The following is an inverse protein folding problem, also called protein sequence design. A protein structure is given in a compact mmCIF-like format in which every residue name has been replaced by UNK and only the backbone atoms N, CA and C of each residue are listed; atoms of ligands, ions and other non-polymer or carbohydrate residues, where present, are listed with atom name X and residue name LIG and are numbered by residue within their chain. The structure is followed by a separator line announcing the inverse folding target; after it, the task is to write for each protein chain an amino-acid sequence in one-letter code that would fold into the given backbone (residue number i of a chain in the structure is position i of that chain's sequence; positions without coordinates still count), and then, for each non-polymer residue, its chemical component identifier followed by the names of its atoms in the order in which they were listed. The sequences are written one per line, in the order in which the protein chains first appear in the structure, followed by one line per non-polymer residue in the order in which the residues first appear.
data_IF_884181467669
#
_entry.id   IF_884181467669
#
_cell.length_a   1.000
_cell.length_b   1.000
_cell.length_c   1.000
_cell.angle_alpha   90.00
_cell.angle_beta   90.00
_cell.angle_gamma   90.00
#
_symmetry.space_group_name_H-M   'P 1'
#
loop_
_entity.id
_entity.type
_entity.pdbx_description
1 polymer ?
#
# COMPACT_ATOMS: atom_id res chain seq x y z
N UNK A 1 -44.69 -13.82 71.58
CA UNK A 1 -42.76 -13.13 71.58
C UNK A 1 -42.43 -13.31 70.39
N UNK A 2 -42.35 -12.21 69.33
CA UNK A 2 -41.40 -12.39 68.27
C UNK A 2 -39.98 -12.70 68.48
N UNK A 3 -39.15 -13.87 68.21
CA UNK A 3 -38.21 -13.90 67.66
C UNK A 3 -37.49 -14.25 66.43
N UNK A 4 -37.02 -13.21 65.81
CA UNK A 4 -36.21 -13.56 64.86
C UNK A 4 -35.13 -14.45 64.62
N UNK A 5 -35.38 -15.56 63.97
CA UNK A 5 -34.28 -16.38 63.31
C UNK A 5 -34.17 -16.46 61.75
N UNK A 6 -34.50 -14.92 61.05
CA UNK A 6 -33.97 -14.99 59.50
C UNK A 6 -32.32 -15.31 59.10
N UNK A 7 -33.31 -16.30 57.61
CA UNK A 7 -32.66 -16.44 56.74
C UNK A 7 -31.09 -16.46 56.73
N UNK A 8 -30.09 -17.30 56.62
CA UNK A 8 -29.01 -17.34 56.87
C UNK A 8 -28.04 -19.06 56.38
N UNK A 9 -28.92 -19.13 55.33
CA UNK A 9 -28.33 -20.44 54.23
C UNK A 9 -29.38 -20.32 52.85
N UNK A 10 -28.89 -19.39 51.84
CA UNK A 10 -29.68 -19.62 50.27
C UNK A 10 -29.05 -18.46 49.61
N UNK A 11 -27.82 -17.97 50.05
CA UNK A 11 -27.33 -17.51 49.50
C UNK A 11 -25.89 -17.15 48.87
N UNK A 12 -25.43 -18.44 49.00
CA UNK A 12 -23.69 -18.71 48.83
C UNK A 12 -24.02 -19.48 47.00
N UNK A 13 -24.80 -20.34 46.37
CA UNK A 13 -25.00 -20.87 44.91
C UNK A 13 -24.99 -20.21 43.89
N UNK A 14 -25.21 -18.78 43.73
CA UNK A 14 -25.38 -17.77 42.21
C UNK A 14 -23.97 -17.31 41.98
N UNK A 15 -22.53 -17.60 41.93
CA UNK A 15 -21.69 -16.92 41.49
C UNK A 15 -20.67 -17.81 40.39
N UNK A 16 -21.32 -19.35 40.39
CA UNK A 16 -20.52 -19.98 39.51
C UNK A 16 -20.61 -20.10 37.68
N UNK A 17 -21.51 -19.00 37.27
CA UNK A 17 -21.63 -18.94 35.79
C UNK A 17 -21.76 -17.82 35.12
N UNK A 18 -20.48 -17.50 35.40
CA UNK A 18 -20.57 -16.43 34.25
C UNK A 18 -18.80 -16.78 33.19
N UNK A 19 -18.55 -17.72 32.74
CA UNK A 19 -17.54 -18.22 31.43
C UNK A 19 -18.08 -18.63 30.72
N UNK A 20 -18.91 -17.68 29.97
CA UNK A 20 -19.26 -17.71 28.70
C UNK A 20 -18.56 -16.92 27.93
N UNK A 21 -17.33 -17.59 27.99
CA UNK A 21 -16.20 -16.84 26.76
C UNK A 21 -16.68 -16.99 25.32
N UNK A 22 -17.59 -17.56 24.99
CA UNK A 22 -17.81 -17.95 23.32
C UNK A 22 -18.69 -16.64 22.97
N UNK A 23 -18.91 -15.17 23.55
CA UNK A 23 -19.23 -14.30 23.20
C UNK A 23 -18.47 -13.23 23.29
N UNK A 24 -17.33 -13.52 23.60
CA UNK A 24 -16.50 -12.05 24.41
C UNK A 24 -15.81 -11.98 22.25
N UNK A 25 -16.26 -11.37 22.11
CA UNK A 25 -15.85 -10.71 20.70
C UNK A 25 -14.33 -10.14 21.20
N UNK A 26 -13.08 -10.00 19.69
CA UNK A 26 -11.95 -9.29 20.17
C UNK A 26 -12.34 -8.21 20.41
N UNK A 27 -11.35 -7.41 21.40
CA UNK A 27 -11.45 -6.11 22.00
C UNK A 27 -10.57 -5.76 21.73
N UNK A 28 -9.84 -5.68 20.14
CA UNK A 28 -8.62 -5.40 19.84
C UNK A 28 -9.08 -4.05 18.94
N UNK A 29 -9.75 -3.89 18.06
CA UNK A 29 -10.73 -3.07 17.90
C UNK A 29 -10.67 -2.04 17.98
N UNK A 30 -11.05 -1.52 19.81
CA UNK A 30 -10.57 -0.65 20.84
C UNK A 30 -9.79 0.34 20.93
N UNK A 31 -8.81 -0.38 20.71
CA UNK A 31 -7.21 0.16 21.21
C UNK A 31 -7.15 1.39 20.58
N UNK A 32 -6.39 2.30 21.32
CA UNK A 32 -6.61 3.60 21.23
C UNK A 32 -5.51 4.22 19.87
N UNK A 33 -5.56 5.18 19.36
CA UNK A 33 -4.40 5.96 18.93
C UNK A 33 -3.30 6.03 19.75
N UNK A 34 -2.44 5.62 19.04
CA UNK A 34 -1.10 5.52 19.89
C UNK A 34 -0.25 6.99 20.67
N UNK A 35 0.36 7.38 21.34
CA UNK A 35 0.24 8.25 22.52
C UNK A 35 1.28 8.75 21.35
N UNK A 36 2.67 8.17 20.45
CA UNK A 36 2.85 8.73 19.91
C UNK A 36 2.60 9.69 18.50
N UNK A 37 1.31 8.85 18.11
CA UNK A 37 0.60 9.35 17.06
C UNK A 37 0.04 10.70 17.42
N UNK A 38 -0.76 10.92 18.68
CA UNK A 38 -1.35 11.68 19.02
C UNK A 38 -0.75 13.18 19.31
N UNK A 39 0.76 12.69 19.62
CA UNK A 39 1.48 14.08 19.20
C UNK A 39 1.83 14.75 18.16
N UNK A 40 2.30 13.34 17.66
CA UNK A 40 1.92 13.98 16.02
C UNK A 40 1.03 14.65 15.36
N UNK A 41 -0.14 13.92 15.64
CA UNK A 41 -1.26 15.34 15.45
C UNK A 41 -1.42 16.35 16.12
N UNK A 42 -0.96 16.36 17.72
CA UNK A 42 -0.94 17.63 17.99
C UNK A 42 -0.02 19.03 17.36
N UNK A 43 1.10 18.23 17.30
CA UNK A 43 2.46 19.37 16.28
C UNK A 43 1.76 19.94 15.31
N UNK A 44 1.16 18.97 14.21
CA UNK A 44 0.44 19.52 13.16
C UNK A 44 -0.89 19.92 12.98
N UNK A 45 -1.58 20.58 14.31
CA UNK A 45 -2.76 21.13 14.31
C UNK A 45 -3.67 20.33 14.28
N UNK A 46 -4.12 19.08 14.01
CA UNK A 46 -5.00 18.03 13.59
C UNK A 46 -5.10 17.29 15.03
N UNK A 47 -7.31 17.15 14.99
CA UNK A 47 -7.29 16.04 15.73
C UNK A 47 -7.63 14.92 15.45
N UNK A 48 -7.76 13.84 16.43
CA UNK A 48 -8.22 12.28 16.30
C UNK A 48 -9.47 12.12 15.33
N UNK A 49 -10.45 12.77 15.55
CA UNK A 49 -11.89 13.21 14.42
C UNK A 49 -11.73 13.66 13.11
N UNK A 50 -10.48 14.77 12.51
CA UNK A 50 -10.37 15.18 11.92
C UNK A 50 -10.28 14.36 10.46
N UNK A 51 -11.00 14.38 9.35
CA UNK A 51 -10.97 13.84 8.05
C UNK A 51 -9.70 13.19 7.89
N UNK A 52 -9.33 11.92 7.38
CA UNK A 52 -8.75 11.22 6.58
C UNK A 52 -8.70 11.12 4.99
N UNK A 53 -7.15 10.65 4.38
CA UNK A 53 -6.90 10.32 2.74
C UNK A 53 -6.24 9.31 3.35
N UNK A 54 -6.12 8.22 2.40
CA UNK A 54 -4.95 7.18 2.53
C UNK A 54 -4.58 7.06 0.99
N UNK A 55 -3.26 6.91 0.70
CA UNK A 55 -2.49 6.67 -0.42
C UNK A 55 -1.43 5.72 -0.24
N UNK A 56 -1.93 4.31 -1.06
CA UNK A 56 -1.10 3.77 -1.14
C UNK A 56 -0.08 3.08 -2.20
N UNK A 57 0.98 3.18 -2.44
CA UNK A 57 1.94 2.86 -3.62
C UNK A 57 2.16 1.69 -3.48
N UNK A 58 2.11 0.83 -4.74
CA UNK A 58 2.97 -0.26 -4.60
C UNK A 58 4.52 -0.72 -4.76
N UNK A 59 4.92 0.00 -5.51
CA UNK A 59 6.17 -0.24 -5.85
C UNK A 59 7.20 0.40 -4.84
N UNK A 60 6.46 1.16 -4.08
CA UNK A 60 7.65 1.66 -2.87
C UNK A 60 7.26 0.91 -1.86
N UNK A 61 5.72 -0.05 -1.67
CA UNK A 61 5.18 -0.61 -0.66
C UNK A 61 4.71 0.53 0.28
N UNK A 62 3.99 1.18 0.38
CA UNK A 62 4.07 2.13 1.44
C UNK A 62 2.67 2.66 1.20
N UNK A 63 2.09 2.93 2.78
CA UNK A 63 0.20 3.55 2.89
C UNK A 63 0.73 4.88 3.32
N UNK A 64 0.66 6.16 3.03
CA UNK A 64 0.05 7.22 3.85
C UNK A 64 -0.94 7.29 4.15
N UNK A 65 -1.05 8.27 5.30
CA UNK A 65 -1.80 8.54 6.06
C UNK A 65 -1.97 10.67 6.30
N UNK A 66 -3.06 10.97 5.41
CA UNK A 66 -3.27 12.42 5.14
C UNK A 66 -4.57 12.73 5.88
N UNK A 67 -4.11 14.06 6.87
CA UNK A 67 -5.03 14.43 7.43
C UNK A 67 -5.40 15.69 7.62
N UNK A 68 -6.49 16.06 7.45
CA UNK A 68 -7.42 17.13 7.02
C UNK A 68 -7.05 18.52 7.98
N UNK A 69 -5.96 19.55 7.90
CA UNK A 69 -6.59 21.12 8.58
C UNK A 69 -7.35 21.56 8.95
N UNK A 70 -7.42 22.35 9.71
CA UNK A 70 -8.26 23.53 9.99
C UNK A 70 -8.78 24.59 8.53
N UNK A 71 -7.34 24.78 7.81
CA UNK A 71 -7.36 25.37 6.51
C UNK A 71 -7.87 24.41 5.21
N UNK A 72 -8.85 23.22 5.92
CA UNK A 72 -9.55 21.77 4.53
C UNK A 72 -8.72 21.65 4.22
N UNK A 73 -6.86 21.72 3.92
CA UNK A 73 -6.49 20.80 3.21
C UNK A 73 -5.83 19.81 3.98
N UNK A 74 -5.32 19.13 3.09
CA UNK A 74 -4.89 17.77 3.81
C UNK A 74 -3.27 17.81 3.50
N UNK A 75 -2.78 17.56 5.67
CA UNK A 75 -1.28 17.54 5.40
C UNK A 75 -0.99 15.69 5.45
N UNK A 76 0.45 15.17 5.15
CA UNK A 76 1.12 13.93 5.43
C UNK A 76 0.94 13.85 6.57
N UNK A 77 0.56 12.94 7.34
CA UNK A 77 0.66 12.67 8.80
C UNK A 77 2.00 11.54 8.86
N UNK A 78 1.46 10.36 8.29
CA UNK A 78 2.48 9.31 8.52
C UNK A 78 3.11 8.17 7.50
N UNK A 79 3.68 7.80 7.36
CA UNK A 79 3.64 6.63 6.07
C UNK A 79 4.17 5.18 7.05
N UNK A 80 2.80 4.06 6.21
CA UNK A 80 3.79 2.89 6.88
C UNK A 80 4.16 2.41 5.65
N UNK A 81 5.32 1.44 6.16
CA UNK A 81 5.42 0.11 5.26
C UNK A 81 4.47 -0.96 5.41
N UNK A 82 4.20 -1.50 4.10
CA UNK A 82 3.64 -2.79 3.60
C UNK A 82 4.51 -3.56 4.06
N UNK A 83 4.36 -4.92 4.33
CA UNK A 83 4.55 -5.99 5.02
C UNK A 83 4.37 -6.99 3.54
N UNK A 84 3.43 -6.27 2.57
CA UNK A 84 2.96 -7.61 1.39
C UNK A 84 2.02 -6.63 0.37
N UNK A 85 2.23 -6.11 -0.48
CA UNK A 85 0.86 -6.38 -1.82
C UNK A 85 1.49 -7.30 -2.50
N UNK A 86 -0.10 -8.37 -3.45
CA UNK A 86 0.12 -9.28 -4.26
C UNK A 86 -0.44 -8.57 -5.65
N UNK A 87 0.70 -9.48 -6.41
CA UNK A 87 0.62 -9.50 -7.76
C UNK A 87 1.58 -8.41 -8.79
N UNK A 88 1.23 -7.46 -9.97
CA UNK A 88 1.89 -7.07 -10.70
C UNK A 88 1.62 -5.45 -10.41
N UNK A 89 2.43 -4.60 -10.68
CA UNK A 89 1.85 -2.99 -11.23
C UNK A 89 0.93 -2.79 -12.01
N UNK A 90 0.13 -2.36 -12.48
CA UNK A 90 -1.52 -2.70 -12.39
C UNK A 90 -2.24 -2.94 -11.75
N UNK A 91 -3.73 -2.43 -12.36
CA UNK A 91 -5.16 -2.73 -11.60
C UNK A 91 -5.40 -4.41 -11.85
N UNK A 92 -6.07 -4.63 -10.50
CA UNK A 92 -7.06 -5.97 -10.72
C UNK A 92 -8.21 -5.63 -11.63
N UNK A 93 -8.73 -7.20 -12.56
CA UNK A 93 -9.62 -7.17 -13.21
C UNK A 93 -10.17 -8.22 -13.44
N UNK A 94 -10.07 -9.39 -12.27
CA UNK A 94 -10.82 -10.53 -12.30
C UNK A 94 -10.58 -11.08 -10.76
N UNK A 95 -11.52 -11.78 -10.81
CA UNK A 95 -11.24 -12.76 -9.37
C UNK A 95 -10.36 -13.73 -9.74
N UNK A 96 -9.34 -14.31 -8.24
CA UNK A 96 -8.48 -15.07 -8.38
C UNK A 96 -7.14 -14.50 -9.19
N UNK A 97 -7.21 -13.20 -9.49
CA UNK A 97 -6.05 -12.74 -10.89
C UNK A 97 -4.73 -12.45 -9.41
N UNK A 98 -4.76 -12.39 -8.00
CA UNK A 98 -3.85 -11.98 -7.09
C UNK A 98 -3.64 -10.48 -6.86
N UNK A 99 -4.50 -10.13 -7.50
CA UNK A 99 -4.15 -8.46 -8.07
C UNK A 99 -4.30 -7.87 -6.82
N UNK A 100 -3.73 -7.07 -5.99
CA UNK A 100 -3.88 -5.76 -5.58
C UNK A 100 -4.61 -4.47 -6.63
N UNK A 101 -5.24 -3.79 -5.98
CA UNK A 101 -6.28 -3.14 -7.05
C UNK A 101 -5.22 -1.31 -7.28
N UNK A 102 -5.99 -0.91 -7.80
CA UNK A 102 -5.04 0.43 -8.51
C UNK A 102 -6.36 1.19 -8.96
N UNK A 103 -6.30 2.53 -8.26
CA UNK A 103 -7.66 3.43 -8.39
C UNK A 103 -8.28 4.04 -6.80
N UNK A 104 -9.31 4.71 -7.39
CA UNK A 104 -9.99 5.54 -6.32
C UNK A 104 -11.06 4.70 -5.28
N UNK A 105 -11.09 4.37 -4.19
CA UNK A 105 -11.80 3.65 -3.77
C UNK A 105 -12.43 4.29 -2.29
N UNK A 106 -13.38 3.96 -1.65
CA UNK A 106 -14.01 4.48 -0.87
C UNK A 106 -14.62 2.86 0.36
N UNK A 107 -13.31 3.62 1.83
CA UNK A 107 -13.60 2.67 2.93
C UNK A 107 -15.33 3.65 3.75
N UNK A 108 -15.81 2.60 3.85
CA UNK A 108 -17.05 2.76 4.83
C UNK A 108 -17.37 2.52 6.17
N UNK A 109 -17.84 3.12 7.52
CA UNK A 109 -18.18 2.39 8.50
C UNK A 109 -18.29 0.77 8.29
N UNK A 110 -19.23 0.31 7.18
CA UNK A 110 -19.34 -0.57 7.20
C UNK A 110 -18.14 -2.14 6.25
N UNK A 111 -17.34 -1.48 5.61
CA UNK A 111 -15.67 -1.83 5.29
C UNK A 111 -15.29 -2.24 6.50
N UNK A 112 -15.36 -2.12 7.53
CA UNK A 112 -14.58 -2.18 8.77
C UNK A 112 -14.57 -3.42 9.33
N UNK A 113 -13.66 -4.22 9.83
CA UNK A 113 -13.67 -5.81 9.98
C UNK A 113 -12.82 -5.89 11.49
N UNK A 114 -13.81 -5.59 12.68
CA UNK A 114 -12.63 -5.74 14.27
C UNK A 114 -12.58 -7.12 14.18
N UNK A 115 -13.00 -8.23 13.73
CA UNK A 115 -13.38 -9.50 13.93
C UNK A 115 -12.42 -10.40 12.80
N UNK A 116 -11.67 -9.73 12.20
CA UNK A 116 -11.10 -10.17 10.95
C UNK A 116 -9.85 -11.34 11.89
N UNK A 117 -9.85 -12.43 10.64
CA UNK A 117 -8.63 -13.50 11.02
C UNK A 117 -7.18 -12.83 10.68
N UNK A 118 -6.91 -11.99 10.11
CA UNK A 118 -5.71 -11.01 9.92
C UNK A 118 -5.32 -10.13 11.14
N UNK A 119 -5.78 -10.23 11.86
CA UNK A 119 -6.22 -9.09 13.07
C UNK A 119 -7.07 -8.14 13.70
N UNK A 120 -6.77 -7.31 12.52
CA UNK A 120 -7.53 -6.54 11.91
C UNK A 120 -7.90 -6.37 9.71
N UNK A 121 -8.96 -5.86 10.13
CA UNK A 121 -9.08 -5.29 8.64
C UNK A 121 -10.41 -4.15 8.23
N UNK A 122 -9.81 -3.21 6.86
CA UNK A 122 -10.85 -3.22 6.18
C UNK A 122 -10.55 -3.25 4.92
N UNK A 123 -12.37 -3.16 4.02
CA UNK A 123 -12.00 -3.59 2.80
C UNK A 123 -12.32 -2.21 2.03
N UNK A 124 -11.69 -2.30 0.90
CA UNK A 124 -11.21 -0.97 0.28
C UNK A 124 -12.32 -0.59 -0.32
N UNK A 125 -13.53 -1.44 -0.76
CA UNK A 125 -14.72 -1.40 -1.55
C UNK A 125 -14.85 -1.46 -3.20
N UNK A 126 -13.73 -2.43 -3.70
CA UNK A 126 -13.53 -2.79 -4.89
C UNK A 126 -14.37 -3.58 -5.13
N UNK A 127 -14.87 -3.74 -6.14
CA UNK A 127 -14.75 -3.27 -7.42
C UNK A 127 -15.58 -1.84 -7.32
N UNK A 128 -15.17 -0.88 -7.87
CA UNK A 128 -15.65 0.62 -7.58
C UNK A 128 -16.58 0.96 -8.75
N UNK A 129 -17.12 2.23 -9.06
CA UNK A 129 -17.94 2.41 -10.34
C UNK A 129 -17.06 1.89 -11.66
N UNK A 130 -15.58 2.68 -11.37
CA UNK A 130 -14.92 2.44 -12.68
C UNK A 130 -14.80 0.94 -12.74
N UNK A 131 -14.33 0.25 -11.89
CA UNK A 131 -13.87 -1.29 -11.94
C UNK A 131 -15.07 -2.14 -12.55
N UNK A 132 -16.32 -2.15 -12.19
CA UNK A 132 -18.01 -2.32 -13.03
C UNK A 132 -17.76 -1.90 -14.33
N UNK A 133 -17.77 -0.66 -14.60
CA UNK A 133 -17.97 0.13 -15.98
C UNK A 133 -17.27 -1.16 -17.06
N UNK A 134 -15.79 -1.64 -16.83
CA UNK A 134 -15.05 -2.27 -17.23
C UNK A 134 -15.18 -3.82 -17.13
N UNK A 135 -16.85 -4.30 -16.37
CA UNK A 135 -16.80 -5.90 -15.94
C UNK A 135 -15.54 -6.61 -15.29
N UNK A 136 -14.70 -5.58 -14.13
CA UNK A 136 -14.24 -6.08 -13.59
C UNK A 136 -14.65 -7.05 -12.25
N UNK A 137 -14.33 -8.10 -11.82
CA UNK A 137 -14.53 -8.89 -11.16
C UNK A 137 -13.72 -9.38 -9.53
N UNK A 138 -14.12 -9.76 -8.30
CA UNK A 138 -13.43 -9.35 -7.16
C UNK A 138 -14.28 -9.32 -6.32
N UNK A 139 -13.49 -9.14 -4.83
CA UNK A 139 -14.17 -9.54 -3.99
C UNK A 139 -13.36 -9.30 -2.63
N UNK A 140 -13.38 -8.75 -1.39
CA UNK A 140 -12.50 -8.85 -0.18
C UNK A 140 -10.94 -8.31 -0.47
N UNK A 141 -10.95 -7.14 -1.23
CA UNK A 141 -9.23 -6.22 -1.48
C UNK A 141 -9.16 -5.42 -0.07
N UNK A 142 -8.53 -5.83 1.02
CA UNK A 142 -8.46 -5.04 2.47
C UNK A 142 -7.00 -5.00 2.25
N UNK A 143 -7.34 -3.84 3.60
CA UNK A 143 -6.08 -3.49 4.36
C UNK A 143 -5.95 -4.36 5.63
N UNK A 144 -4.92 -5.14 5.85
CA UNK A 144 -5.12 -6.00 7.24
C UNK A 144 -3.51 -6.24 8.05
N UNK A 145 -3.88 -6.85 8.56
CA UNK A 145 -2.55 -7.18 10.10
C UNK A 145 -1.97 -8.87 9.33
N UNK A 146 -1.44 -9.50 10.10
CA UNK A 146 -0.36 -10.32 9.71
C UNK A 146 0.22 -10.29 8.14
N UNK A 147 1.52 -10.50 8.15
CA UNK A 147 2.40 -9.61 6.97
C UNK A 147 2.36 -10.89 6.02
N UNK A 148 1.27 -11.52 5.71
CA UNK A 148 0.70 -12.49 4.57
C UNK A 148 -0.26 -12.28 3.75
N UNK A 149 0.10 -11.94 2.67
CA UNK A 149 -1.28 -11.42 1.39
C UNK A 149 -1.45 -12.34 -0.21
N UNK A 150 -3.24 -12.52 -0.23
CA UNK A 150 -3.35 -12.89 -1.44
C UNK A 150 -4.07 -12.32 -2.45
N UNK A 151 -3.91 -10.92 -2.89
CA UNK A 151 -4.23 -9.79 -3.29
C UNK A 151 -4.43 -8.99 -2.49
N UNK A 152 -4.06 -8.25 -0.98
CA UNK A 152 -4.74 -7.13 0.24
C UNK A 152 -3.37 -6.64 0.24
N UNK A 153 -3.36 -5.54 1.12
CA UNK A 153 -2.01 -4.75 1.53
C UNK A 153 -2.01 -5.13 2.90
N UNK A 154 -1.09 -6.06 2.56
CA UNK A 154 -0.77 -6.66 4.14
C UNK A 154 0.22 -5.80 4.79
N UNK A 155 0.11 -5.30 6.08
CA UNK A 155 1.07 -4.39 7.34
C UNK A 155 1.37 -5.25 8.73
N UNK A 156 1.95 -4.96 9.36
CA UNK A 156 2.21 -5.49 11.00
C UNK A 156 0.64 -5.24 11.45
N UNK A 157 0.77 -6.01 12.63
CA UNK A 157 -0.35 -5.76 13.38
C UNK A 157 -0.35 -4.64 14.37
N UNK A 158 0.47 -4.25 14.70
CA UNK A 158 0.85 -3.15 15.42
C UNK A 158 -0.05 -1.80 14.19
N UNK A 159 0.97 -1.56 12.90
CA UNK A 159 0.94 -0.75 11.94
C UNK A 159 -1.09 -0.80 11.56
N UNK A 160 -1.46 -1.80 11.37
CA UNK A 160 -3.24 -1.48 11.21
C UNK A 160 -3.86 -1.66 12.73
N UNK A 161 -3.36 -2.13 13.41
CA UNK A 161 -4.08 -1.51 15.17
C UNK A 161 -4.33 0.54 14.88
N UNK A 162 -2.97 0.69 14.81
CA UNK A 162 -3.10 2.17 14.79
C UNK A 162 -3.62 2.57 13.48
N UNK A 163 -3.62 2.40 12.58
CA UNK A 163 -4.57 2.89 10.99
C UNK A 163 -6.44 2.56 11.62
N UNK A 164 -6.40 1.14 11.34
CA UNK A 164 -7.67 0.94 12.11
C UNK A 164 -8.12 1.95 12.98
N UNK A 165 -7.45 2.36 14.29
CA UNK A 165 -7.93 3.50 15.57
C UNK A 165 -7.98 4.64 14.70
N UNK A 166 -6.99 4.90 13.87
CA UNK A 166 -7.33 6.37 13.06
C UNK A 166 -8.51 6.48 12.37
N UNK A 167 -9.04 5.35 11.64
CA UNK A 167 -9.71 5.37 10.87
C UNK A 167 -11.44 4.91 11.52
N UNK A 168 -11.45 4.50 12.81
CA UNK A 168 -12.36 4.59 14.11
C UNK A 168 -12.68 5.78 13.65
N UNK A 169 -11.58 6.33 14.44
CA UNK A 169 -11.68 8.11 14.94
C UNK A 169 -12.09 9.34 14.20
N UNK A 170 -12.03 9.59 12.80
CA UNK A 170 -12.32 9.46 11.35
C UNK A 170 -14.09 9.39 11.18
N UNK A 171 -14.47 8.04 11.31
CA UNK A 171 -15.68 8.12 11.03
C UNK A 171 -16.66 7.91 12.56
N UNK A 172 -16.19 8.24 13.68
CA UNK A 172 -16.83 8.69 14.75
C UNK A 172 -16.51 10.18 14.70
N UNK A 173 -15.95 11.08 14.02
CA UNK A 173 -15.62 12.45 13.75
C UNK A 173 -16.85 13.18 12.85
N UNK A 174 -17.89 11.65 12.05
CA UNK A 174 -18.94 12.34 11.09
C UNK A 174 -18.09 12.31 9.66
N UNK A 175 -16.73 11.26 9.20
CA UNK A 175 -16.60 11.35 8.01
C UNK A 175 -17.22 9.98 7.66
N UNK A 176 -17.97 10.40 6.49
CA UNK A 176 -18.63 9.19 5.98
C UNK A 176 -18.42 8.14 4.76
N UNK A 177 -16.81 8.44 4.47
CA UNK A 177 -16.07 7.31 3.64
C UNK A 177 -14.89 8.03 4.00
N UNK A 178 -13.94 7.62 3.68
CA UNK A 178 -12.10 7.79 3.86
C UNK A 178 -12.00 6.97 2.05
N UNK A 179 -11.73 8.43 1.63
CA UNK A 179 -11.01 7.76 0.39
C UNK A 179 -9.49 7.34 0.22
N UNK A 180 -9.51 5.83 -0.69
CA UNK A 180 -8.42 5.25 -0.35
C UNK A 180 -7.66 5.53 -1.99
N UNK A 181 -7.10 5.86 -2.46
CA UNK A 181 -5.70 5.93 -3.75
C UNK A 181 -4.73 5.08 -3.94
N UNK A 182 -5.06 4.21 -4.70
CA UNK A 182 -3.67 3.02 -4.82
C UNK A 182 -3.13 3.51 -6.14
N UNK A 183 -2.01 3.81 -6.00
CA UNK A 183 -1.24 4.01 -7.75
C UNK A 183 -0.14 3.05 -7.57
N UNK A 184 0.36 2.75 -8.85
CA UNK A 184 1.21 1.93 -8.87
C UNK A 184 2.78 2.00 -8.23
N UNK A 185 3.43 3.20 -8.45
CA UNK A 185 4.48 3.96 -7.79
C UNK A 185 4.18 5.85 -7.24
N UNK A 186 4.75 5.69 -7.00
CA UNK A 186 4.81 7.74 -6.68
C UNK A 186 4.64 8.38 -7.94
N UNK A 187 3.65 9.25 -8.26
CA UNK A 187 3.39 9.68 -9.71
C UNK A 187 4.24 11.01 -10.22
N UNK A 188 5.70 10.64 -9.86
CA UNK A 188 6.87 11.27 -10.39
C UNK A 188 7.01 11.00 -12.00
N UNK A 189 7.59 12.43 -12.60
CA UNK A 189 8.41 12.20 -14.00
C UNK A 189 9.53 11.25 -14.03
N UNK A 190 10.06 10.81 -13.31
CA UNK A 190 11.23 9.38 -13.28
C UNK A 190 10.41 8.20 -13.23
N UNK A 191 9.23 8.18 -12.53
CA UNK A 191 8.83 6.85 -12.56
C UNK A 191 8.06 6.60 -14.39
N UNK A 192 7.15 7.92 -14.65
CA UNK A 192 7.00 7.67 -15.75
C UNK A 192 7.75 7.28 -16.88
N UNK A 193 8.55 7.84 -16.54
CA UNK A 193 9.78 8.23 -18.01
C UNK A 193 10.31 6.49 -17.86
N UNK A 194 10.61 6.38 -16.78
CA UNK A 194 11.23 4.84 -16.41
C UNK A 194 10.27 3.58 -17.27
N UNK A 195 8.73 3.51 -16.62
CA UNK A 195 7.62 2.49 -17.17
C UNK A 195 7.14 2.92 -18.11
N UNK A 196 7.57 3.85 -19.04
CA UNK A 196 6.89 4.44 -20.51
C UNK A 196 6.19 3.40 -21.38
N UNK A 197 6.76 2.43 -21.37
CA UNK A 197 6.60 1.05 -22.11
C UNK A 197 5.35 0.32 -21.34
N UNK A 198 5.13 0.41 -19.99
CA UNK A 198 3.95 -0.55 -19.65
C UNK A 198 2.65 -0.67 -20.36
N UNK A 199 2.46 -1.68 -20.47
CA UNK A 199 0.84 -1.80 -20.81
C UNK A 199 -0.50 -0.55 -20.18
N UNK A 200 -0.40 -0.74 -19.30
CA UNK A 200 -0.83 -0.04 -18.18
C UNK A 200 -0.96 2.25 -18.57
N UNK A 201 0.13 1.91 -19.33
CA UNK A 201 0.82 3.36 -18.99
C UNK A 201 -0.47 4.47 -19.48
N UNK A 202 -1.44 4.18 -20.35
CA UNK A 202 -2.60 4.87 -20.36
C UNK A 202 -3.79 4.79 -18.98
N UNK A 203 -3.93 4.07 -18.41
CA UNK A 203 -4.34 3.76 -17.45
C UNK A 203 -3.81 4.40 -16.32
N UNK A 204 -2.47 4.63 -15.93
CA UNK A 204 -1.83 5.32 -14.91
C UNK A 204 -1.56 6.98 -15.51
N UNK A 205 -1.79 7.85 -17.10
CA UNK A 205 -2.01 8.64 -16.89
C UNK A 205 -3.74 9.14 -16.31
N UNK A 206 -4.37 8.29 -16.36
CA UNK A 206 -5.67 9.11 -16.01
C UNK A 206 -5.81 8.73 -14.69
N UNK A 207 -5.33 7.90 -13.42
CA UNK A 207 -5.50 7.80 -12.12
C UNK A 207 -4.45 9.25 -11.37
N UNK A 208 -3.63 9.69 -12.52
CA UNK A 208 -2.32 10.69 -11.98
C UNK A 208 -3.14 11.89 -12.48
N UNK A 209 -4.34 12.04 -13.13
CA UNK A 209 -5.13 13.19 -13.03
C UNK A 209 -5.39 13.77 -11.21
N UNK A 210 -5.89 12.43 -11.01
CA UNK A 210 -6.58 12.65 -9.70
C UNK A 210 -5.10 12.76 -8.44
N UNK A 211 -4.24 12.56 -8.48
CA UNK A 211 -3.22 12.63 -7.60
C UNK A 211 -2.72 14.42 -8.22
N UNK A 212 -2.61 14.26 -9.33
CA UNK A 212 -2.16 15.65 -9.68
C UNK A 212 -3.27 16.97 -9.03
N UNK A 213 -4.41 16.64 -9.05
CA UNK A 213 -5.76 17.75 -8.22
C UNK A 213 -5.35 17.53 -6.62
N UNK A 214 -5.34 16.53 -6.10
CA UNK A 214 -4.90 16.46 -4.74
C UNK A 214 -3.82 17.40 -4.75
N UNK A 215 -2.42 17.03 -5.12
CA UNK A 215 -1.52 17.75 -4.98
C UNK A 215 -1.28 19.36 -5.03
N UNK A 216 -1.94 19.80 -6.22
CA UNK A 216 -2.62 21.24 -6.46
C UNK A 216 -3.27 21.92 -5.11
N UNK A 217 -4.44 21.17 -4.75
CA UNK A 217 -5.32 21.66 -4.35
C UNK A 217 -5.21 21.28 -2.98
N UNK A 218 -4.89 20.80 -2.45
CA UNK A 218 -4.39 20.13 -0.81
C UNK A 218 -5.92 19.49 -0.65
N UNK A 219 -6.56 19.11 -1.52
CA UNK A 219 -7.86 18.85 -0.70
C UNK A 219 -8.47 17.33 -1.39
N UNK A 220 -9.07 16.30 -0.68
CA UNK A 220 -9.86 14.90 -1.91
C UNK A 220 -9.96 15.58 -2.87
N UNK A 221 -9.78 14.95 -4.38
CA UNK A 221 -10.79 14.97 -5.09
C UNK A 221 -12.11 14.01 -5.24
N UNK A 222 -12.94 14.83 -6.12
CA UNK A 222 -13.96 14.42 -6.37
C UNK A 222 -13.85 13.33 -7.92
N UNK A 223 -14.50 12.18 -7.43
CA UNK A 223 -14.14 11.16 -8.57
C UNK A 223 -15.26 10.36 -9.37
N UNK A 224 -15.48 10.60 -10.40
CA UNK A 224 -16.51 10.15 -11.18
C UNK A 224 -15.72 8.83 -12.42
N UNK A 225 -16.83 8.80 -12.97
CA UNK A 225 -16.69 7.78 -14.01
C UNK A 225 -17.36 7.62 -15.27
N UNK A 226 -16.56 8.23 -16.71
CA UNK A 226 -16.93 8.52 -18.02
C UNK A 226 -16.67 7.79 -18.72
N UNK A 227 -17.54 6.97 -19.91
CA UNK A 227 -17.05 6.34 -20.91
C UNK A 227 -15.87 5.35 -20.57
N UNK A 228 -15.59 4.92 -19.44
CA UNK A 228 -15.08 3.64 -18.95
C UNK A 228 -13.46 4.59 -18.52
N UNK A 229 -13.52 5.71 -17.57
CA UNK A 229 -12.67 6.40 -17.61
C UNK A 229 -12.80 7.18 -16.22
N UNK A 230 -11.56 7.45 -15.65
CA UNK A 230 -12.14 8.32 -14.30
C UNK A 230 -12.21 9.51 -14.64
N UNK A 231 -12.97 10.36 -14.09
CA UNK A 231 -12.95 12.09 -14.64
C UNK A 231 -13.03 12.50 -13.47
N UNK A 232 -13.11 13.85 -12.68
CA UNK A 232 -12.11 14.45 -11.90
C UNK A 232 -12.62 15.86 -11.91
N UNK A 233 -13.11 16.51 -10.59
CA UNK A 233 -14.02 17.63 -10.25
C UNK A 233 -14.44 18.36 -11.27
N UNK A 234 -15.86 17.87 -11.57
CA UNK A 234 -16.45 18.63 -13.24
C UNK A 234 -16.94 19.73 -12.79
N UNK A 235 -16.63 20.67 -11.53
CA UNK A 235 -17.15 21.98 -10.94
C UNK A 235 -15.46 22.38 -10.39
N UNK A 236 -14.43 22.33 -9.90
CA UNK A 236 -13.10 23.11 -9.65
C UNK A 236 -12.98 24.43 -10.44
N UNK A 237 -12.68 25.13 -9.56
CA UNK A 237 -12.57 26.98 -10.20
C UNK A 237 -11.40 26.63 -11.04
N UNK A 238 -11.66 28.04 -12.20
CA UNK A 238 -10.28 27.03 -13.47
C UNK A 238 -9.22 27.60 -13.01
N UNK A 239 -8.70 28.57 -11.61
CA UNK A 239 -7.44 28.58 -11.03
C UNK A 239 -6.92 27.33 -11.12
N UNK A 240 -7.57 26.40 -10.31
CA UNK A 240 -6.91 24.82 -9.88
C UNK A 240 -7.08 23.69 -10.88
N UNK A 241 -8.24 24.26 -12.06
CA UNK A 241 -7.84 23.21 -13.73
C UNK A 241 -6.69 23.94 -13.94
N UNK A 242 -6.42 25.24 -13.95
CA UNK A 242 -4.69 26.12 -14.84
C UNK A 242 -4.03 25.15 -14.27
N UNK A 243 -3.97 25.33 -12.87
CA UNK A 243 -2.29 25.14 -12.14
C UNK A 243 -2.54 23.00 -12.33
N UNK A 244 -3.37 22.34 -12.12
CA UNK A 244 -3.22 20.67 -12.60
C UNK A 244 -2.91 20.84 -14.03
N UNK A 245 -3.45 21.74 -15.08
CA UNK A 245 -2.82 21.73 -16.08
C UNK A 245 -1.58 21.89 -16.62
N UNK A 246 -0.84 23.13 -15.68
CA UNK A 246 0.80 23.63 -15.81
C UNK A 246 1.26 22.65 -15.22
N UNK A 247 0.90 21.97 -13.97
CA UNK A 247 1.92 20.76 -13.23
C UNK A 247 1.44 19.56 -14.32
N UNK A 248 0.76 18.98 -15.29
CA UNK A 248 0.70 18.33 -15.72
C UNK A 248 1.76 18.42 -17.28
N UNK A 249 1.50 19.52 -17.90
CA UNK A 249 2.12 20.11 -18.57
C UNK A 249 4.27 20.12 -18.62
N UNK A 250 4.24 20.44 -17.70
CA UNK A 250 5.73 19.98 -16.96
C UNK A 250 6.15 18.88 -16.17
N UNK A 251 5.35 18.00 -15.68
CA UNK A 251 5.72 16.67 -15.93
C UNK A 251 5.96 16.34 -17.41
N UNK A 252 4.81 16.11 -18.04
CA UNK A 252 5.56 15.69 -19.51
C UNK A 252 6.56 16.36 -19.91
N UNK A 253 7.22 17.59 -19.74
CA UNK A 253 7.98 17.98 -20.37
C UNK A 253 9.46 17.40 -19.67
N UNK A 254 9.48 17.00 -18.46
CA UNK A 254 9.95 16.93 -17.80
C UNK A 254 10.62 15.25 -18.07
N UNK A 255 9.74 14.05 -18.16
CA UNK A 255 9.73 13.20 -18.75
C UNK A 255 9.92 12.77 -19.75
N UNK A 256 9.83 13.83 -20.67
CA UNK A 256 10.58 13.87 -22.28
C UNK A 256 12.19 13.95 -22.22
N UNK A 257 12.53 14.95 -21.62
CA UNK A 257 13.96 15.22 -20.87
C UNK A 257 14.14 14.24 -20.53
N UNK A 258 13.90 13.48 -19.50
CA UNK A 258 14.67 12.16 -19.13
C UNK A 258 15.13 10.89 -20.21
N UNK A 259 13.52 10.98 -20.64
CA UNK A 259 13.43 10.03 -22.24
C UNK A 259 14.47 10.28 -23.23
N UNK A 260 15.01 11.82 -23.63
CA UNK A 260 16.04 12.13 -24.17
C UNK A 260 17.45 12.24 -23.85
N UNK A 261 17.12 12.35 -22.22
CA UNK A 261 18.77 11.95 -21.87
C UNK A 261 19.19 10.18 -21.29
N UNK A 262 18.31 9.94 -22.03
CA UNK A 262 19.05 7.85 -22.01
C UNK A 262 18.15 7.38 -20.88
N UNK A 263 17.38 7.59 -20.30
CA UNK A 263 16.63 6.79 -19.22
C UNK A 263 15.76 5.86 -19.60
N UNK A 264 16.58 4.44 -18.78
CA UNK A 264 16.04 3.35 -20.15
C UNK A 264 14.73 3.52 -19.43
N UNK A 265 13.98 2.81 -20.39
CA UNK A 265 12.37 2.23 -20.15
C UNK A 265 12.71 0.90 -19.43
N UNK A 266 11.45 0.71 -18.29
CA UNK A 266 11.86 -0.86 -17.56
C UNK A 266 10.69 -0.97 -17.27
N UNK A 267 10.45 -2.54 -17.24
CA UNK A 267 9.48 -3.32 -16.12
C UNK A 267 9.42 -3.59 -14.86
N UNK A 268 8.83 -4.11 -13.96
CA UNK A 268 9.13 -4.71 -12.76
C UNK A 268 8.67 -5.72 -12.83
N UNK A 269 9.08 -6.57 -12.92
CA UNK A 269 8.30 -8.21 -12.60
C UNK A 269 8.44 -8.71 -11.27
N UNK A 270 7.41 -8.99 -10.74
CA UNK A 270 7.36 -9.15 -8.92
C UNK A 270 6.77 -10.72 -9.31
N UNK A 271 6.94 -12.03 -8.34
CA UNK A 271 6.98 -13.42 -8.27
C UNK A 271 5.11 -13.16 -7.71
N UNK A 272 5.43 -12.55 -6.33
CA UNK A 272 3.55 -12.30 -6.11
C UNK A 272 3.87 -10.75 -5.32
N UNK A 273 3.66 -9.80 -6.10
CA UNK A 273 3.70 -8.63 -5.70
C UNK A 273 5.06 -8.21 -4.69
N UNK A 274 4.90 -7.09 -3.82
CA UNK A 274 6.38 -6.83 -3.08
C UNK A 274 6.54 -6.77 -1.24
N UNK A 275 7.38 -5.56 -1.11
CA UNK A 275 7.43 -5.94 0.30
C UNK A 275 8.73 -4.65 0.48
N UNK A 276 8.10 -3.65 1.41
CA UNK A 276 9.15 -2.68 2.05
C UNK A 276 10.32 -2.70 2.28
N UNK A 277 11.05 -2.25 1.88
CA UNK A 277 12.71 -2.51 2.13
C UNK A 277 13.20 -2.87 3.49
N UNK A 278 12.31 -1.90 4.53
CA UNK A 278 12.57 -2.13 5.68
C UNK A 278 12.63 -3.56 6.23
N UNK A 279 10.94 -4.27 6.17
CA UNK A 279 11.15 -5.97 6.62
C UNK A 279 12.05 -6.88 5.41
N UNK A 280 12.17 -6.23 4.25
CA UNK A 280 13.36 -7.13 3.98
C UNK A 280 14.59 -7.29 4.34
N UNK A 281 15.30 -6.03 4.78
CA UNK A 281 16.47 -6.16 5.46
C UNK A 281 16.49 -6.71 6.57
N UNK A 282 15.43 -6.53 7.20
CA UNK A 282 15.15 -7.28 8.69
C UNK A 282 15.02 -8.84 8.74
N UNK A 283 14.15 -9.27 7.59
CA UNK A 283 14.09 -10.43 7.32
C UNK A 283 15.24 -11.28 7.40
N UNK A 284 16.16 -10.62 6.32
CA UNK A 284 17.90 -11.14 5.67
C UNK A 284 18.16 -10.99 6.88
N UNK A 285 18.41 -10.08 7.67
CA UNK A 285 19.16 -10.39 9.07
C UNK A 285 18.60 -11.27 10.21
N UNK A 286 17.24 -11.48 10.18
CA UNK A 286 16.89 -12.20 11.64
C UNK A 286 16.47 -13.61 10.96
N UNK A 287 16.73 -14.33 9.97
CA UNK A 287 16.91 -15.68 9.47
C UNK A 287 15.25 -16.43 9.35
N UNK A 288 14.10 -15.34 10.11
CA UNK A 288 12.85 -16.15 10.11
C UNK A 288 12.22 -15.07 10.81
N UNK A 289 12.37 -13.53 11.17
CA UNK A 289 11.90 -13.46 12.42
C UNK A 289 10.08 -12.32 11.66
N UNK A 290 9.27 -12.54 11.33
CA UNK A 290 8.32 -11.81 10.34
C UNK A 290 6.47 -12.83 11.06
N UNK A 291 6.66 -13.51 11.77
CA UNK A 291 5.50 -14.76 11.79
C UNK A 291 5.28 -15.30 10.39
N UNK A 292 4.21 -16.12 10.61
CA UNK A 292 3.46 -16.55 9.55
C UNK A 292 3.74 -15.52 8.28
N UNK A 293 4.04 -16.20 7.42
CA UNK A 293 4.82 -15.50 6.37
C UNK A 293 4.59 -16.33 5.04
N UNK A 294 2.86 -15.89 4.08
CA UNK A 294 3.10 -16.58 2.86
C UNK A 294 4.10 -16.76 2.12
N UNK A 295 4.80 -17.59 1.44
CA UNK A 295 5.70 -17.58 0.15
C UNK A 295 6.76 -16.73 0.91
N UNK A 296 7.48 -17.20 2.06
CA UNK A 296 8.85 -16.50 2.02
C UNK A 296 9.95 -16.35 0.51
N UNK A 297 9.59 -16.75 -0.27
CA UNK A 297 10.92 -17.15 -1.44
C UNK A 297 10.87 -15.94 -1.96
N UNK A 298 9.41 -15.66 -1.86
CA UNK A 298 8.79 -14.66 -2.80
C UNK A 298 9.66 -13.38 -2.45
N UNK A 299 9.36 -12.96 -1.31
CA UNK A 299 9.90 -11.83 -0.57
C UNK A 299 11.62 -11.62 -0.35
N UNK A 300 12.09 -12.92 -0.67
CA UNK A 300 13.40 -12.91 -0.70
C UNK A 300 14.55 -12.11 -1.94
N UNK A 301 13.44 -12.57 -3.10
CA UNK A 301 14.23 -12.09 -4.45
C UNK A 301 13.88 -10.63 -5.03
N UNK A 302 12.50 -10.41 -4.09
CA UNK A 302 12.46 -8.82 -4.79
C UNK A 302 12.00 -8.73 -6.29
N UNK A 303 11.34 -7.72 -6.46
CA UNK A 303 11.06 -7.28 -8.07
C UNK A 303 12.62 -7.27 -9.06
N UNK A 304 12.22 -8.08 -10.29
CA UNK A 304 13.23 -7.83 -10.87
C UNK A 304 13.08 -7.09 -11.85
N UNK A 305 13.89 -6.14 -12.37
CA UNK A 305 13.92 -4.96 -13.08
C UNK A 305 14.26 -5.57 -14.61
N UNK A 306 13.76 -5.41 -15.78
CA UNK A 306 13.75 -5.97 -17.33
C UNK A 306 13.91 -4.59 -17.86
N UNK A 307 14.79 -4.46 -18.72
CA UNK A 307 14.99 -3.73 -19.58
C UNK A 307 14.43 -3.62 -20.46
N UNK A 308 13.40 -2.57 -20.87
CA UNK A 308 12.23 -3.13 -22.49
C UNK A 308 13.18 -2.57 -22.95
N UNK A 309 13.10 -3.40 -24.48
CA UNK A 309 13.90 -2.75 -25.92
C UNK A 309 13.64 -1.56 -26.13
N UNK A 310 14.40 -1.07 -26.74
CA UNK A 310 14.24 0.57 -27.68
C UNK A 310 13.44 0.07 -28.80
N UNK A 311 12.34 0.78 -28.89
CA UNK A 311 11.40 0.80 -29.64
C UNK A 311 11.94 1.51 -30.63
N UNK A 312 12.52 0.99 -31.80
CA UNK A 312 12.73 1.57 -33.01
C UNK A 312 11.74 2.13 -33.48
N UNK A 313 11.43 2.99 -35.21
CA UNK A 313 10.68 2.60 -35.41
C UNK A 313 10.22 1.57 -36.32
N UNK A 314 8.92 1.28 -35.83
CA UNK A 314 8.53 -0.14 -36.29
C UNK A 314 8.73 -0.72 -37.94
N UNK A 315 9.60 -1.33 -37.91
CA UNK A 315 9.27 -1.82 -39.71
C UNK A 315 8.55 -3.53 -39.31
N UNK A 316 7.43 -2.96 -40.23
CA UNK A 316 6.64 -4.44 -40.64
C UNK A 316 7.27 -5.68 -40.26
N UNK A 317 7.01 -6.70 -39.41
CA UNK A 317 7.68 -8.09 -39.18
C UNK A 317 7.26 -8.61 -40.61
N UNK A 318 8.05 -9.05 -41.67
CA UNK A 318 7.83 -10.16 -42.58
C UNK A 318 8.67 -11.11 -42.39
N UNK A 319 8.49 -12.23 -42.37
CA UNK A 319 8.74 -13.62 -42.00
C UNK A 319 9.86 -14.21 -41.24
N UNK A 320 9.92 -15.48 -40.53
CA UNK A 320 10.66 -16.19 -39.92
C UNK A 320 11.28 -17.08 -40.35
N UNK A 321 12.62 -17.26 -40.22
CA UNK A 321 13.54 -18.42 -40.60
C UNK A 321 14.42 -18.80 -39.22
N UNK A 322 14.74 -19.83 -39.51
CA UNK A 322 14.85 -21.28 -38.36
C UNK A 322 16.24 -20.76 -37.78
N UNK A 323 16.05 -21.44 -35.96
CA UNK A 323 16.93 -21.00 -35.23
C UNK A 323 17.81 -22.75 -34.99
N UNK A 324 18.95 -22.45 -35.50
CA UNK A 324 19.88 -23.42 -35.18
C UNK A 324 20.85 -23.80 -34.06
N UNK A 325 20.82 -24.58 -33.16
CA UNK A 325 21.11 -25.06 -31.97
C UNK A 325 22.58 -24.84 -31.91
N UNK A 326 23.25 -24.30 -31.08
CA UNK A 326 24.81 -24.48 -30.26
C UNK A 326 24.85 -24.49 -28.60
N UNK A 327 24.57 -25.29 -27.96
CA UNK A 327 25.18 -25.30 -27.02
C UNK A 327 26.58 -25.19 -26.64
N UNK A 328 26.85 -24.61 -25.49
CA UNK A 328 28.03 -24.25 -25.06
C UNK A 328 27.77 -24.28 -23.49
N UNK A 329 28.78 -24.51 -23.05
CA UNK A 329 28.76 -25.35 -21.39
C UNK A 329 29.05 -24.59 -19.82
N UNK A 330 28.94 -25.29 -18.97
CA UNK A 330 28.92 -24.66 -17.18
C UNK A 330 30.28 -24.35 -17.12
N UNK A 331 30.06 -22.99 -16.68
CA UNK A 331 31.28 -22.27 -15.90
C UNK A 331 31.59 -23.25 -14.07
N UNK A 332 32.96 -24.03 -13.86
CA UNK A 332 33.04 -24.43 -12.72
C UNK A 332 33.04 -23.55 -11.52
N UNK A 333 32.60 -23.82 -10.30
CA UNK A 333 32.60 -22.87 -9.24
C UNK A 333 34.10 -22.41 -8.81
N UNK A 334 33.72 -21.23 -8.32
CA UNK A 334 35.59 -20.76 -7.47
C UNK A 334 35.13 -20.76 -5.81
N UNK A 335 35.49 -21.18 -4.98
CA UNK A 335 35.46 -21.05 -3.82
C UNK A 335 36.26 -19.83 -3.44
N UNK A 336 36.41 -19.13 -2.36
CA UNK A 336 36.75 -17.84 -1.74
C UNK A 336 37.40 -18.72 -0.55
N UNK A 337 38.40 -18.38 -0.27
CA UNK A 337 39.15 -18.35 0.75
C UNK A 337 39.13 -17.85 2.41
N UNK A 338 38.99 -18.69 3.05
CA UNK A 338 39.22 -18.14 4.49
C UNK A 338 39.80 -16.79 4.84
N UNK A 339 41.05 -16.55 4.12
CA UNK A 339 41.51 -15.37 4.00
C UNK A 339 41.32 -14.06 3.64
N UNK A 340 40.63 -14.49 3.10
CA UNK A 340 39.73 -13.75 2.05
C UNK A 340 38.37 -12.72 2.60
N UNK A 341 38.16 -14.48 3.34
CA UNK A 341 36.64 -13.52 4.13
C UNK A 341 37.11 -12.85 5.89
N UNK A 342 38.36 -12.84 5.94
CA UNK A 342 38.48 -12.58 7.47
C UNK A 342 39.41 -11.11 6.72
N UNK A 343 39.73 -10.62 5.63
CA UNK A 343 40.40 -9.54 5.38
C UNK A 343 38.85 -8.59 5.02
N UNK A 344 37.89 -8.93 4.46
CA UNK A 344 36.65 -8.25 4.10
C UNK A 344 36.23 -7.93 5.63
N UNK A 345 36.09 -8.72 6.41
CA UNK A 345 35.63 -8.23 8.16
C UNK A 345 36.61 -7.66 8.79
N UNK A 346 37.84 -7.20 8.51
CA UNK A 346 38.67 -6.48 9.36
C UNK A 346 38.39 -5.32 8.58
N UNK A 347 38.17 -5.00 7.24
CA UNK A 347 37.86 -3.49 6.60
C UNK A 347 36.69 -3.16 7.21
N UNK A 348 36.06 -3.62 7.38
CA UNK A 348 34.55 -3.03 7.74
C UNK A 348 34.13 -2.39 9.54
N UNK A 349 35.39 -2.98 10.58
CA UNK A 349 35.27 -2.74 11.41
C UNK A 349 36.35 -1.30 11.84
N UNK A 350 36.58 -1.18 10.86
CA UNK A 350 37.56 0.32 10.85
C UNK A 350 36.73 1.40 10.34
N UNK A 351 35.24 1.47 9.94
CA UNK A 351 34.54 2.66 9.43
C UNK A 351 33.11 3.15 10.63
N UNK A 352 33.64 2.82 12.02
CA UNK A 352 33.02 3.08 12.93
C UNK A 352 32.99 4.18 13.53
N UNK A 353 33.89 4.84 13.46
CA UNK A 353 34.73 5.87 14.29
C UNK A 353 34.36 7.33 13.49
N UNK A 354 33.22 7.67 13.81
CA UNK A 354 33.34 9.43 13.22
C UNK A 354 33.79 10.35 14.09
N UNK A 355 34.34 11.87 13.69
CA UNK A 355 35.04 12.67 14.54
C UNK A 355 33.86 13.51 15.15
N UNK A 356 34.69 13.97 16.29
CA UNK A 356 33.96 14.57 17.23
C UNK A 356 33.52 15.71 17.24
#
# INVERSE_FOLDING_TARGET
MLNKITLGLALLLALSACKDGRYAGSTRHLAPIPPETLSLMATEGVSPSDPILLRAYKKEAEIELWKRGADGRYALLKTYPMCRWSGQLGPKTREGDRQAPEGFYAITPASMNPNSSLYLSFDLGFPNAYDRSLGRTGTHLMVHGSCSSQGCFAMTDEAISELYAVVREAFAGGQRAVQFQSYPFRMTPENLARHRQDPNMAFWKNIKEGADRFEVAGTEPVVDVVGGRYAFDAGADASTADAVARKRADDERQVAALVASGTPAVRLVYEDGGQHRAFRETMMAAGDGLGEVSRPEALASGPREVAMPAQGPVALVGRREPVRSTAAPKPSGTSVTVAERRRLLETFAAAGDGPK
#
